data_IF_254157340906
#
_entry.id   IF_254157340906
#
_cell.length_a   1.000
_cell.length_b   1.000
_cell.length_c   1.000
_cell.angle_alpha   90.00
_cell.angle_beta   90.00
_cell.angle_gamma   90.00
#
_symmetry.space_group_name_H-M   'P 1'
#
loop_
_entity.id
_entity.type
_entity.pdbx_description
1 polymer ?
#
# COMPACT_ATOMS: atom_id res chain seq x y z
N UNK A 1 17.18 -0.42 -13.24
CA UNK A 1 16.23 -0.68 -12.50
C UNK A 1 15.22 0.99 -11.75
N UNK A 2 14.39 1.11 -11.79
CA UNK A 2 13.84 2.18 -11.18
C UNK A 2 12.73 1.82 -10.05
N UNK A 3 12.74 2.08 -8.59
CA UNK A 3 12.49 1.37 -7.54
C UNK A 3 11.21 2.33 -7.16
N UNK A 4 9.74 1.82 -6.98
CA UNK A 4 8.79 2.09 -7.04
C UNK A 4 8.59 3.11 -5.47
N UNK A 5 7.88 3.97 -5.29
CA UNK A 5 7.62 4.87 -4.61
C UNK A 5 6.57 3.78 -3.19
N UNK A 6 6.76 4.55 -2.13
CA UNK A 6 5.46 3.72 -1.26
C UNK A 6 4.34 3.56 -1.18
N UNK A 7 3.83 4.53 -1.34
CA UNK A 7 2.51 4.68 -2.10
C UNK A 7 2.36 4.34 -2.74
N UNK A 8 2.54 4.52 -3.94
CA UNK A 8 2.31 3.64 -5.37
C UNK A 8 2.65 2.05 -5.20
N UNK A 9 3.30 1.77 -4.43
CA UNK A 9 3.26 -0.03 -4.19
C UNK A 9 2.24 -0.38 -3.49
N UNK A 10 1.96 0.25 -2.69
CA UNK A 10 0.61 -0.12 -1.95
C UNK A 10 -1.35 -0.17 -3.04
N UNK A 11 -0.99 1.08 -3.86
CA UNK A 11 -2.17 1.60 -4.79
C UNK A 11 -1.55 0.35 -6.01
N UNK A 12 -0.98 0.07 -6.64
CA UNK A 12 -0.16 -0.43 -7.18
C UNK A 12 -0.95 -2.12 -6.88
N UNK A 13 -0.48 -2.61 -6.26
CA UNK A 13 -0.98 -3.60 -5.45
C UNK A 13 -2.21 -4.19 -5.32
N UNK A 14 -2.78 -3.10 -5.24
CA UNK A 14 -4.02 -3.43 -5.33
C UNK A 14 -5.37 -3.02 -6.27
N UNK A 15 -4.73 -2.93 -7.62
CA UNK A 15 -5.28 -2.43 -8.61
C UNK A 15 -4.76 -2.87 -9.92
N UNK A 16 -4.06 -3.36 -9.76
CA UNK A 16 -3.38 -3.47 -11.22
C UNK A 16 -3.73 -5.36 -11.44
N UNK A 17 -4.11 -5.73 -10.47
CA UNK A 17 -4.38 -7.68 -11.07
C UNK A 17 -5.72 -7.26 -11.49
N UNK A 18 -6.60 -6.31 -10.72
CA UNK A 18 -7.60 -6.12 -10.90
C UNK A 18 -8.41 -5.63 -12.86
N UNK A 19 -7.27 -4.84 -12.56
CA UNK A 19 -7.65 -4.20 -14.33
C UNK A 19 -6.83 -4.89 -15.22
N UNK A 20 -6.47 -5.41 -14.90
CA UNK A 20 -5.50 -6.39 -15.90
C UNK A 20 -6.54 -7.57 -16.30
N UNK A 21 -7.38 -7.99 -14.99
CA UNK A 21 -8.18 -9.27 -15.40
C UNK A 21 -10.07 -8.24 -15.66
N UNK A 22 -9.75 -6.89 -16.16
CA UNK A 22 -10.97 -6.57 -16.35
C UNK A 22 -12.23 -6.57 -15.16
N UNK A 23 -11.51 -6.51 -14.14
CA UNK A 23 -12.54 -6.24 -12.76
C UNK A 23 -12.99 -4.63 -12.42
N UNK A 24 -11.58 -4.03 -12.47
CA UNK A 24 -11.88 -2.59 -12.74
C UNK A 24 -11.59 -2.10 -13.90
N UNK A 25 -12.36 -1.10 -14.30
CA UNK A 25 -11.87 -0.31 -15.37
C UNK A 25 -10.95 1.10 -15.06
N UNK A 26 -10.19 0.87 -16.22
CA UNK A 26 -9.22 2.18 -16.19
C UNK A 26 -9.41 3.41 -16.59
N UNK A 27 -11.06 3.56 -16.80
CA UNK A 27 -11.52 4.67 -16.37
C UNK A 27 -12.54 4.70 -15.41
N UNK A 28 -12.44 4.31 -14.50
CA UNK A 28 -12.64 4.07 -13.38
C UNK A 28 -12.34 5.18 -12.19
N UNK A 29 -13.01 6.25 -11.63
CA UNK A 29 -12.34 7.50 -10.84
C UNK A 29 -12.67 6.44 -9.48
N UNK A 30 -11.27 6.36 -8.94
CA UNK A 30 -10.41 6.28 -7.71
C UNK A 30 -10.22 6.85 -6.85
N UNK A 31 -10.30 6.36 -5.29
CA UNK A 31 -9.97 7.29 -4.14
C UNK A 31 -9.49 6.41 -2.98
N UNK A 32 -8.10 6.99 -2.90
CA UNK A 32 -7.26 5.95 -2.16
C UNK A 32 -6.51 7.09 -0.50
N UNK A 33 -6.62 6.65 0.38
CA UNK A 33 -6.44 7.09 1.62
C UNK A 33 -5.52 6.14 2.15
N UNK A 34 -3.65 6.52 2.39
CA UNK A 34 -3.06 5.89 2.87
C UNK A 34 -2.45 6.05 3.87
N UNK A 35 -2.40 5.96 5.17
CA UNK A 35 -1.52 6.07 6.13
C UNK A 35 -0.11 5.39 6.07
N UNK A 36 0.70 6.66 6.96
CA UNK A 36 2.03 6.06 7.12
C UNK A 36 2.77 6.54 8.15
N UNK A 37 3.78 5.69 8.65
CA UNK A 37 4.55 6.72 9.95
C UNK A 37 5.35 7.67 9.55
N UNK A 38 5.65 8.56 10.17
CA UNK A 38 6.33 9.54 10.18
C UNK A 38 8.11 9.16 9.64
N UNK A 39 8.71 8.43 9.56
CA UNK A 39 10.21 8.09 9.12
C UNK A 39 9.95 8.07 7.60
N UNK A 40 8.89 7.77 6.92
CA UNK A 40 8.15 7.98 5.34
C UNK A 40 8.94 9.61 5.15
N UNK A 41 8.83 10.58 5.90
CA UNK A 41 8.98 11.84 5.76
C UNK A 41 10.50 12.48 5.55
N UNK A 42 11.52 11.17 5.83
CA UNK A 42 12.87 11.07 6.09
C UNK A 42 13.91 12.00 7.46
N UNK A 43 14.88 12.12 7.28
CA UNK A 43 15.20 12.88 8.32
C UNK A 43 14.57 13.88 8.71
N UNK A 44 14.28 14.63 8.16
CA UNK A 44 13.39 15.79 8.78
C UNK A 44 12.48 15.83 9.82
N UNK A 45 11.43 14.83 9.20
CA UNK A 45 10.22 14.41 9.74
C UNK A 45 10.88 13.94 11.01
N UNK A 46 11.57 12.68 10.81
CA UNK A 46 11.78 11.75 11.79
C UNK A 46 12.09 12.93 12.69
N UNK A 47 13.49 13.87 12.87
CA UNK A 47 13.63 14.88 14.32
C UNK A 47 12.90 16.05 14.36
N UNK A 48 11.58 15.95 13.56
CA UNK A 48 10.32 16.62 13.83
C UNK A 48 9.58 16.33 15.09
N UNK A 49 9.26 14.67 14.65
CA UNK A 49 8.38 13.81 15.39
C UNK A 49 9.13 13.11 16.95
N UNK A 50 10.08 13.07 16.74
CA UNK A 50 11.00 12.51 17.72
C UNK A 50 12.21 14.00 18.87
N UNK A 51 11.85 15.16 18.43
CA UNK A 51 12.23 16.42 19.40
C UNK A 51 11.28 16.31 20.69
N UNK A 52 11.95 16.77 21.69
CA UNK A 52 11.30 16.79 23.03
C UNK A 52 10.64 18.18 23.10
N UNK A 53 10.75 19.28 21.78
CA UNK A 53 9.76 19.95 21.73
C UNK A 53 8.93 20.30 20.87
N UNK A 54 8.52 19.23 20.31
CA UNK A 54 7.45 18.88 19.28
C UNK A 54 6.02 19.36 19.30
N UNK A 55 5.32 19.81 18.21
CA UNK A 55 4.29 20.32 18.50
C UNK A 55 3.29 19.01 18.43
N UNK A 56 2.22 20.05 19.34
CA UNK A 56 1.11 19.21 19.50
C UNK A 56 0.12 18.49 18.15
N UNK A 57 0.43 19.25 17.38
CA UNK A 57 -0.58 18.76 16.12
C UNK A 57 0.00 17.53 15.62
N UNK A 58 1.34 17.19 16.30
CA UNK A 58 2.36 15.86 15.79
C UNK A 58 1.13 14.54 16.34
N UNK A 59 0.75 14.67 17.66
CA UNK A 59 0.23 13.77 18.09
C UNK A 59 -1.12 13.06 17.20
N UNK A 60 -1.73 13.79 16.61
CA UNK A 60 -2.64 13.48 15.60
C UNK A 60 -2.27 13.23 14.27
N UNK A 61 -2.95 11.85 13.42
CA UNK A 61 -2.83 11.81 11.87
C UNK A 61 -2.81 12.93 11.45
N UNK A 62 -1.92 13.58 10.24
CA UNK A 62 -2.09 14.57 9.57
C UNK A 62 -2.42 14.23 8.10
N UNK A 63 -3.10 15.09 7.13
CA UNK A 63 -3.67 14.69 5.77
C UNK A 63 -2.37 15.65 5.30
N UNK A 64 -1.18 15.34 4.85
CA UNK A 64 -0.54 15.89 3.19
C UNK A 64 -0.65 15.84 2.20
N UNK A 65 0.39 16.80 1.19
CA UNK A 65 -0.63 16.29 -0.34
C UNK A 65 -1.73 16.94 -0.90
N UNK A 66 -1.80 18.47 0.02
CA UNK A 66 -3.40 18.41 0.01
C UNK A 66 -3.44 19.43 -1.48
N UNK A 67 -2.67 19.99 -2.57
CA UNK A 67 -2.47 20.05 -4.13
C UNK A 67 -3.05 19.18 -4.66
N UNK A 68 -3.30 17.68 -4.16
CA UNK A 68 -3.59 16.95 -5.13
C UNK A 68 -2.24 16.98 -6.36
N UNK A 69 -0.97 17.08 -5.90
CA UNK A 69 0.26 16.80 -7.12
C UNK A 69 0.98 16.03 -6.30
N UNK A 70 0.96 15.34 -5.71
CA UNK A 70 1.73 14.41 -5.12
C UNK A 70 2.67 13.48 -6.40
N UNK A 71 3.83 13.38 -5.85
CA UNK A 71 5.10 12.32 -6.81
C UNK A 71 4.69 11.24 -6.65
N UNK A 72 4.06 10.68 -6.29
CA UNK A 72 3.55 9.06 -6.97
C UNK A 72 1.90 9.70 -7.75
N UNK A 73 1.56 10.00 -7.97
CA UNK A 73 0.37 10.04 -8.71
C UNK A 73 0.44 9.44 -10.16
N UNK A 74 1.79 10.37 -10.87
CA UNK A 74 2.35 9.78 -12.34
C UNK A 74 2.53 8.59 -12.53
N UNK A 75 3.23 7.97 -11.36
CA UNK A 75 3.89 6.60 -11.27
C UNK A 75 2.64 5.39 -11.43
N UNK A 76 1.74 6.02 -10.29
CA UNK A 76 0.03 4.93 -10.18
C UNK A 76 -0.42 5.11 -11.41
N UNK A 77 -0.42 6.92 -12.33
CA UNK A 77 -1.73 6.41 -13.19
C UNK A 77 -1.03 5.78 -14.38
N UNK A 78 0.77 6.14 -14.68
CA UNK A 78 1.28 5.11 -15.80
C UNK A 78 0.91 4.07 -15.82
N UNK A 79 1.65 3.04 -14.68
CA UNK A 79 1.34 1.82 -14.51
C UNK A 79 0.06 0.97 -14.77
N UNK A 80 -0.87 1.55 -14.35
CA UNK A 80 -2.52 1.37 -14.54
C UNK A 80 -2.82 1.47 -15.54
N UNK A 81 -2.43 2.34 -16.30
CA UNK A 81 -3.35 2.75 -17.36
C UNK A 81 -4.50 3.62 -16.98
N UNK A 82 -4.47 4.26 -15.85
CA UNK A 82 -5.67 5.09 -15.44
C UNK A 82 -5.88 6.55 -16.45
N UNK A 83 -6.98 6.52 -16.56
CA UNK A 83 -7.07 7.45 -17.68
C UNK A 83 -7.36 9.01 -17.07
N UNK A 84 -7.69 9.22 -15.20
CA UNK A 84 -6.93 10.05 -14.59
C UNK A 84 -6.49 9.29 -13.24
N UNK A 85 -6.08 10.42 -12.88
CA UNK A 85 -5.12 10.13 -11.29
C UNK A 85 -6.15 10.04 -10.09
N UNK A 86 -5.79 9.20 -9.20
CA UNK A 86 -6.78 9.41 -8.08
C UNK A 86 -7.04 10.19 -7.59
N UNK A 87 -8.01 10.46 -6.81
CA UNK A 87 -7.57 11.66 -5.37
C UNK A 87 -6.87 10.71 -4.14
N UNK A 88 -5.84 11.23 -4.17
CA UNK A 88 -4.99 10.96 -2.99
C UNK A 88 -4.78 11.75 -1.85
N UNK A 89 -5.00 10.84 -0.59
CA UNK A 89 -5.24 11.59 0.62
C UNK A 89 -4.19 10.53 1.44
N UNK A 90 -3.04 11.11 1.39
CA UNK A 90 -2.04 10.59 2.09
C UNK A 90 -1.94 10.98 3.59
N UNK A 91 -1.87 10.40 4.40
CA UNK A 91 -1.71 10.82 6.54
C UNK A 91 -0.77 10.07 6.92
N UNK A 92 0.18 10.67 7.03
CA UNK A 92 1.11 10.48 8.41
C UNK A 92 0.49 10.30 9.73
N UNK A 93 1.11 9.76 10.63
CA UNK A 93 0.93 9.61 12.12
C UNK A 93 1.76 9.18 13.24
N UNK A 94 1.18 9.20 14.28
CA UNK A 94 2.70 9.58 15.47
C UNK A 94 3.01 7.95 15.54
N UNK A 95 3.69 7.03 14.63
CA UNK A 95 4.32 6.21 14.91
C UNK A 95 5.54 6.04 13.43
N UNK A 96 6.71 5.36 13.88
CA UNK A 96 7.99 5.62 13.18
C UNK A 96 7.63 4.37 11.63
N UNK A 97 7.39 3.46 11.79
CA UNK A 97 7.54 2.63 10.67
C UNK A 97 5.66 1.72 10.57
N UNK A 98 5.69 1.60 9.01
CA UNK A 98 4.34 0.82 8.86
C UNK A 98 3.42 1.84 7.88
N UNK A 99 2.63 1.07 6.76
CA UNK A 99 1.88 1.87 5.81
C UNK A 99 0.47 0.82 5.42
N UNK A 100 -0.77 1.71 5.54
CA UNK A 100 -1.51 0.89 5.27
C UNK A 100 -2.60 2.05 3.97
N UNK A 101 -2.37 1.59 3.24
CA UNK A 101 -3.21 2.11 1.70
C UNK A 101 -4.60 0.81 1.67
N UNK A 102 -5.43 2.25 1.50
CA UNK A 102 -6.60 1.69 1.52
C UNK A 102 -7.60 2.60 0.12
N UNK A 103 -7.92 1.87 -0.48
CA UNK A 103 -8.90 2.15 -1.94
C UNK A 103 -10.25 1.97 -1.37
N UNK A 104 -11.59 2.54 -1.19
CA UNK A 104 -12.69 2.36 -1.39
C UNK A 104 -13.41 2.23 -2.84
N UNK A 105 -14.25 0.85 -2.75
CA UNK A 105 -15.35 0.99 -3.97
C UNK A 105 -16.79 1.00 -3.56
N UNK A 106 -17.57 1.72 -4.27
CA UNK A 106 -19.06 0.97 -4.85
C UNK A 106 -18.84 -0.88 -5.01
N UNK A 107 -19.96 -1.72 -4.92
CA UNK A 107 -19.91 -2.69 -5.39
C UNK A 107 -20.04 -2.48 -7.32
N UNK A 108 -20.93 -1.32 -7.54
CA UNK A 108 -21.04 -0.94 -8.95
C UNK A 108 -19.62 -0.15 -9.65
N UNK A 109 -18.77 0.07 -9.02
CA UNK A 109 -17.54 0.29 -9.47
C UNK A 109 -17.01 -1.13 -10.20
N UNK A 110 -17.04 -2.11 -10.01
CA UNK A 110 -16.49 -3.19 -9.84
C UNK A 110 -16.84 -4.15 -11.33
N UNK A 111 -16.34 -4.76 -12.32
CA UNK A 111 -17.38 -5.94 -12.99
C UNK A 111 -17.10 -7.32 -12.47
N UNK A 112 -17.86 -7.91 -11.48
CA UNK A 112 -17.85 -8.94 -11.03
C UNK A 112 -17.93 -8.86 -9.54
N UNK A 113 -17.28 -9.96 -8.51
CA UNK A 113 -17.96 -10.22 -7.46
C UNK A 113 -16.51 -9.82 -6.22
N UNK A 114 -17.01 -9.88 -5.56
CA UNK A 114 -15.90 -9.62 -4.22
C UNK A 114 -15.02 -11.09 -4.39
N UNK A 115 -15.48 -12.70 -4.86
CA UNK A 115 -14.47 -13.32 -4.52
C UNK A 115 -13.65 -13.36 -6.27
N UNK A 116 -14.25 -13.03 -7.16
CA UNK A 116 -13.23 -12.88 -8.37
C UNK A 116 -11.77 -11.72 -7.72
N UNK A 117 -12.54 -10.81 -7.28
CA UNK A 117 -11.42 -10.02 -6.88
C UNK A 117 -10.31 -10.88 -5.78
N UNK A 118 -10.71 -11.55 -5.08
CA UNK A 118 -10.06 -12.57 -4.14
C UNK A 118 -9.03 -13.99 -5.06
N UNK A 119 -9.84 -14.01 -5.69
CA UNK A 119 -9.29 -14.80 -6.73
C UNK A 119 -8.43 -14.39 -7.94
N UNK A 120 -8.36 -13.12 -8.14
CA UNK A 120 -7.64 -11.86 -8.65
C UNK A 120 -6.23 -12.09 -7.99
N UNK A 121 -6.40 -11.86 -6.71
CA UNK A 121 -5.08 -11.42 -5.71
C UNK A 121 -4.74 -12.67 -5.38
N UNK A 122 -5.01 -13.72 -4.89
CA UNK A 122 -4.52 -15.17 -5.07
C UNK A 122 -4.11 -15.90 -6.37
N UNK A 123 -4.07 -15.29 -7.57
CA UNK A 123 -3.82 -16.09 -8.76
C UNK A 123 -2.41 -15.10 -9.44
N UNK A 124 -2.52 -13.92 -8.68
CA UNK A 124 -1.56 -13.09 -9.15
C UNK A 124 -0.02 -12.71 -8.27
N UNK A 125 -0.37 -12.95 -7.29
CA UNK A 125 0.54 -12.81 -5.95
C UNK A 125 0.77 -14.31 -5.39
N UNK A 126 1.51 -15.11 -6.07
CA UNK A 126 1.62 -16.88 -5.51
C UNK A 126 2.91 -16.51 -4.75
N UNK A 127 3.94 -15.20 -4.47
CA UNK A 127 5.32 -15.24 -3.51
C UNK A 127 5.18 -14.95 -2.55
N UNK A 128 6.07 -15.26 -1.72
CA UNK A 128 5.88 -14.46 -0.32
C UNK A 128 6.05 -13.04 0.16
N UNK A 129 6.26 -12.15 -1.27
CA UNK A 129 6.75 -10.59 -0.77
C UNK A 129 5.21 -10.22 -1.02
N UNK A 130 4.54 -10.24 -1.70
CA UNK A 130 2.56 -9.97 -2.14
C UNK A 130 2.11 -10.89 -1.56
N UNK A 131 1.10 -10.70 -0.89
CA UNK A 131 0.30 -12.36 -0.94
C UNK A 131 -1.02 -11.39 -0.18
N UNK A 132 -2.30 -12.11 -0.60
CA UNK A 132 -3.78 -12.10 0.05
C UNK A 132 -3.48 -12.91 1.15
N UNK A 133 -4.52 -12.27 2.29
CA UNK A 133 -4.80 -12.58 3.13
C UNK A 133 -6.06 -12.12 3.56
N UNK A 134 -7.15 -13.63 4.45
CA UNK A 134 -8.40 -13.41 4.43
C UNK A 134 -8.01 -13.19 5.74
N UNK A 135 -9.54 -12.55 6.74
CA UNK A 135 -9.28 -12.42 7.63
C UNK A 135 -8.07 -11.37 8.45
N UNK A 136 -7.81 -10.66 8.27
CA UNK A 136 -6.03 -9.88 8.48
C UNK A 136 -6.56 -8.61 9.49
N UNK A 137 -7.48 -8.46 9.70
CA UNK A 137 -7.99 -7.41 11.27
C UNK A 137 -7.34 -8.31 12.47
N UNK A 138 -7.45 -7.38 12.84
CA UNK A 138 -6.92 -7.09 14.32
C UNK A 138 -8.11 -7.28 15.49
N UNK A 139 -9.27 -7.81 15.46
CA UNK A 139 -10.48 -7.67 16.11
C UNK A 139 -11.03 -6.60 15.96
N UNK A 140 -11.51 -6.70 14.16
CA UNK A 140 -12.04 -5.42 13.60
C UNK A 140 -11.55 -4.46 13.33
N UNK A 141 -10.38 -4.15 13.67
CA UNK A 141 -9.54 -3.16 13.67
C UNK A 141 -8.46 -3.67 11.76
N UNK A 142 -7.83 -2.61 11.33
CA UNK A 142 -6.92 -2.64 10.41
C UNK A 142 -5.86 -1.95 10.64
N UNK A 143 -4.74 -2.21 11.36
CA UNK A 143 -3.84 -1.01 12.17
C UNK A 143 -2.75 -0.78 10.94
N UNK A 144 -2.27 0.10 10.67
CA UNK A 144 -1.14 0.41 9.72
C UNK A 144 -0.09 0.10 10.15
N UNK A 145 0.79 -0.40 11.65
CA UNK A 145 2.29 -0.61 11.91
C UNK A 145 1.79 -2.21 11.94
N UNK A 146 0.94 -2.88 11.64
CA UNK A 146 0.75 -4.43 11.91
C UNK A 146 1.98 -5.26 10.88
N UNK A 147 2.63 -4.42 9.86
CA UNK A 147 3.51 -5.42 9.49
C UNK A 147 4.86 -4.01 9.05
N UNK A 148 5.34 -2.87 10.36
CA UNK A 148 5.98 -2.53 10.39
C UNK A 148 7.62 -3.66 10.69
N UNK A 149 8.85 -3.60 10.29
CA UNK A 149 10.09 -4.36 9.89
C UNK A 149 10.12 -4.97 8.66
N UNK A 150 9.14 -5.23 8.11
CA UNK A 150 8.74 -6.48 7.53
C UNK A 150 8.77 -5.97 6.03
N UNK A 151 9.82 -6.94 4.69
CA UNK A 151 9.73 -6.74 3.80
C UNK A 151 8.67 -7.07 2.72
N UNK A 152 7.46 -7.47 3.26
CA UNK A 152 6.75 -8.30 2.30
C UNK A 152 5.17 -7.65 2.31
N UNK A 153 4.13 -7.57 1.97
CA UNK A 153 3.29 -6.92 2.09
C UNK A 153 1.76 -7.49 1.85
N UNK A 154 1.28 -7.38 2.47
CA UNK A 154 -0.36 -8.18 2.52
C UNK A 154 -1.69 -7.55 2.06
N UNK A 155 -2.34 -7.94 1.43
CA UNK A 155 -3.33 -7.46 0.63
C UNK A 155 -4.81 -8.20 1.36
N UNK A 156 -5.37 -7.36 2.02
CA UNK A 156 -6.98 -7.92 2.98
C UNK A 156 -8.41 -7.09 1.45
N UNK A 157 -9.65 -7.78 1.55
CA UNK A 157 -10.25 -7.41 1.04
C UNK A 157 -11.93 -7.09 2.53
N UNK A 158 -12.10 -6.52 2.72
CA UNK A 158 -13.30 -5.76 3.70
C UNK A 158 -14.71 -5.26 3.05
N UNK A 159 -15.75 -5.34 3.74
CA UNK A 159 -17.00 -4.49 3.26
C UNK A 159 -18.16 -5.80 2.62
N UNK A 160 -18.91 -5.73 1.98
CA UNK A 160 -20.07 -6.41 1.13
C UNK A 160 -19.96 -5.96 -0.14
N UNK A 161 -20.98 -6.77 -0.88
CA UNK A 161 -21.23 -6.95 -2.56
C UNK A 161 -21.68 -5.22 -2.71
N UNK A 162 -22.14 -4.07 -1.67
CA UNK A 162 -22.33 -2.76 -2.32
C UNK A 162 -21.20 -1.53 -1.66
N UNK A 163 -20.31 -2.00 -0.79
CA UNK A 163 -19.15 -1.54 -0.21
C UNK A 163 -17.85 -2.30 0.09
N UNK A 164 -16.73 -2.16 -0.55
CA UNK A 164 -15.84 -2.96 -0.78
C UNK A 164 -14.49 -1.72 -0.72
N UNK A 165 -13.83 -2.39 0.83
CA UNK A 165 -12.09 -1.81 0.89
C UNK A 165 -11.71 -2.60 0.35
N UNK A 166 -10.69 -2.02 -0.56
CA UNK A 166 -9.58 -2.81 -0.66
C UNK A 166 -7.91 -2.27 0.11
N UNK A 167 -7.71 -3.67 1.02
CA UNK A 167 -6.32 -2.83 2.34
C UNK A 167 -5.29 -3.50 1.22
N UNK A 168 -3.81 -2.76 1.59
CA UNK A 168 -2.38 -2.98 1.73
C UNK A 168 -1.94 -2.84 2.93
N UNK A 169 -1.31 -3.68 3.70
CA UNK A 169 -0.21 -3.40 4.56
C UNK A 169 0.41 -3.48 4.56
N UNK A 170 1.49 -3.37 4.48
CA UNK A 170 3.25 -3.33 4.80
C UNK A 170 4.58 -1.86 5.06
N UNK A 171 5.09 -2.75 5.28
CA UNK A 171 6.38 -1.07 6.34
C UNK A 171 7.07 -0.55 5.09
N UNK A 172 6.60 1.06 5.24
CA UNK A 172 6.97 2.06 4.17
C UNK A 172 8.65 1.99 4.01
N UNK A 173 9.40 1.87 5.25
CA UNK A 173 10.74 1.79 4.62
C UNK A 173 11.30 0.14 4.22
N UNK A 174 10.88 -0.79 4.85
CA UNK A 174 10.78 -2.11 4.39
C UNK A 174 10.35 -2.23 2.81
N UNK A 175 9.29 -2.95 2.61
CA UNK A 175 8.87 -3.39 1.55
C UNK A 175 8.15 -1.81 0.45
N UNK A 176 7.84 -0.83 1.38
CA UNK A 176 8.06 0.27 0.26
C UNK A 176 9.36 0.95 -0.08
N UNK A 177 10.48 0.50 0.31
CA UNK A 177 11.44 1.71 -0.16
C UNK A 177 12.96 -0.01 0.23
N UNK A 178 13.92 0.24 1.00
CA UNK A 178 14.55 -0.46 1.18
C UNK A 178 14.47 -1.91 0.54
N UNK A 179 13.41 -2.70 1.05
CA UNK A 179 13.03 -3.79 0.84
C UNK A 179 12.77 -4.54 -0.87
N UNK A 180 11.77 -3.16 -1.18
CA UNK A 180 11.83 -3.30 -3.04
C UNK A 180 12.81 -3.22 -3.52
N UNK A 181 13.86 -2.24 -3.07
CA UNK A 181 15.32 -2.40 -3.92
C UNK A 181 16.09 -3.31 -3.68
N UNK A 182 16.46 -3.87 -2.63
CA UNK A 182 17.12 -5.19 -2.38
C UNK A 182 16.28 -6.56 -3.16
N UNK A 183 15.30 -6.23 -3.08
CA UNK A 183 14.44 -7.29 -4.61
C UNK A 183 14.54 -7.34 -5.71
N UNK A 184 14.69 -5.80 -6.41
CA UNK A 184 14.96 -5.14 -7.12
C UNK A 184 16.81 -6.19 -7.61
N UNK A 185 17.30 -5.84 -6.89
CA UNK A 185 18.79 -6.13 -6.90
C UNK A 185 18.82 -7.55 -7.47
N UNK A 186 18.28 -8.46 -5.96
CA UNK A 186 18.27 -9.72 -6.11
C UNK A 186 17.76 -10.39 -7.49
N UNK A 187 16.45 -9.39 -8.61
CA UNK A 187 15.99 -10.28 -9.64
C UNK A 187 17.40 -9.85 -10.61
N UNK A 188 17.74 -8.71 -10.27
CA UNK A 188 19.27 -7.99 -11.41
C UNK A 188 20.25 -9.31 -11.19
N UNK A 189 20.47 -9.51 -10.18
CA UNK A 189 21.76 -10.90 -10.06
C UNK A 189 21.54 -12.17 -9.71
N UNK A 190 20.04 -12.43 -10.51
CA UNK A 190 19.55 -13.98 -10.58
C UNK A 190 19.79 -14.99 -9.32
N UNK A 191 19.83 -14.38 -7.98
CA UNK A 191 19.06 -14.92 -6.67
C UNK A 191 17.79 -14.67 -6.18
N UNK A 192 17.15 -15.55 -5.37
CA UNK A 192 15.97 -15.49 -5.13
C UNK A 192 15.54 -14.37 -4.56
N UNK A 193 14.34 -13.90 -4.88
CA UNK A 193 14.11 -12.72 -4.63
C UNK A 193 14.26 -12.21 -2.85
N UNK A 194 13.68 -13.04 -2.77
CA UNK A 194 14.04 -13.28 -0.69
C UNK A 194 15.05 -13.13 -0.11
N UNK A 195 16.06 -12.93 -0.64
CA UNK A 195 17.41 -13.07 0.03
C UNK A 195 17.92 -11.56 0.67
N UNK A 196 18.08 -11.83 1.74
CA UNK A 196 18.52 -10.82 2.61
C UNK A 196 17.43 -9.64 3.17
N UNK A 197 15.96 -10.58 2.79
CA UNK A 197 14.54 -9.87 3.00
C UNK A 197 14.14 -10.15 4.24
N UNK A 198 13.34 -9.42 5.05
CA UNK A 198 12.96 -9.95 5.99
C UNK A 198 11.32 -10.27 6.22
N UNK A 199 10.59 -11.44 6.09
CA UNK A 199 9.56 -12.33 5.81
C UNK A 199 8.85 -11.99 7.32
N UNK A 200 7.49 -12.08 6.96
CA UNK A 200 6.65 -12.50 7.98
C UNK A 200 6.96 -14.27 8.40
N UNK A 201 7.06 -14.80 9.70
CA UNK A 201 7.22 -16.15 9.08
C UNK A 201 6.01 -16.87 9.08
N UNK A 202 5.28 -18.23 8.94
CA UNK A 202 4.29 -18.89 8.83
C UNK A 202 3.41 -18.29 10.28
N UNK A 203 2.37 -18.19 9.88
CA UNK A 203 1.00 -17.75 10.99
C UNK A 203 0.62 -18.98 10.57
#
# INVERSE_FOLDING_TARGET
>A
MANPGCHASGVNALIYPLIRNGILSPAQKLQCFSITGYSGGGKKMIGEYESDCRDALMDAPRMYGLSQQHKHLPEITALNGLECAPIFCPIVSDFYCGMETIIPLFGSDIHGTMEDIRNAYREFYTGPLVYYKEDADENGFASANTMSGRDDMELSLYGNSERLLLVARFDNLGKGASGSAIQNLNLMMGVPETTGLVLGGER
#
